data_IF_932811968168
#
_entry.id   IF_932811968168
#
_cell.length_a   1.000
_cell.length_b   1.000
_cell.length_c   1.000
_cell.angle_alpha   90.00
_cell.angle_beta   90.00
_cell.angle_gamma   90.00
#
_symmetry.space_group_name_H-M   'P 1'
#
loop_
_entity.id
_entity.type
_entity.pdbx_description
1 polymer ?
#
# COMPACT_ATOMS: atom_id res chain seq x y z
N UNK A 1 -21.19 2.10 -8.01
CA UNK A 1 -20.48 2.43 -6.86
C UNK A 1 -20.14 3.89 -6.97
N UNK A 2 -19.97 5.39 -5.90
CA UNK A 2 -19.57 6.22 -6.40
C UNK A 2 -18.20 6.39 -6.15
N UNK A 3 -17.29 7.40 -6.34
CA UNK A 3 -16.39 7.73 -5.76
C UNK A 3 -16.29 7.98 -4.21
N UNK A 4 -15.61 7.69 -3.27
CA UNK A 4 -16.30 8.52 -2.37
C UNK A 4 -14.62 9.61 -1.90
N UNK A 5 -14.33 9.67 -0.52
CA UNK A 5 -13.09 10.53 -0.21
C UNK A 5 -11.83 10.12 -1.10
N UNK A 6 -11.20 11.10 -1.59
CA UNK A 6 -10.39 10.88 -2.61
C UNK A 6 -8.86 11.42 -2.06
N UNK A 7 -7.82 11.02 -2.29
CA UNK A 7 -6.13 11.58 -2.17
C UNK A 7 -5.41 11.43 -3.02
N UNK A 8 -4.22 12.41 -3.46
CA UNK A 8 -3.90 12.29 -4.50
C UNK A 8 -2.21 12.41 -3.98
N UNK A 9 -1.12 11.72 -4.29
CA UNK A 9 0.53 11.55 -3.92
C UNK A 9 0.95 11.85 -5.03
N UNK A 10 2.27 12.30 -5.14
CA UNK A 10 3.70 12.53 -5.85
C UNK A 10 4.62 11.39 -5.85
N UNK A 11 4.28 10.80 -4.44
CA UNK A 11 5.44 9.59 -4.53
C UNK A 11 4.66 8.37 -3.50
N UNK A 12 5.33 6.96 -3.85
CA UNK A 12 4.95 6.26 -3.03
C UNK A 12 5.18 6.77 -1.77
N UNK A 13 6.12 7.12 -1.14
CA UNK A 13 6.13 7.39 0.27
C UNK A 13 5.79 8.40 0.76
N UNK A 14 5.13 9.25 0.31
CA UNK A 14 3.66 9.71 0.67
C UNK A 14 2.64 9.17 1.03
N UNK A 15 1.99 8.19 0.24
CA UNK A 15 1.40 7.23 0.07
C UNK A 15 1.18 6.42 1.29
N UNK A 16 2.82 6.09 1.62
CA UNK A 16 3.25 4.79 2.80
C UNK A 16 2.53 5.74 3.73
N UNK A 17 3.24 6.80 4.32
CA UNK A 17 2.82 7.65 5.31
C UNK A 17 1.42 7.88 5.63
N UNK A 18 0.30 8.08 4.32
CA UNK A 18 -0.79 8.35 4.43
C UNK A 18 -1.08 6.73 4.94
N UNK A 19 -0.71 5.96 4.46
CA UNK A 19 -1.05 4.77 5.28
C UNK A 19 -0.60 4.51 6.28
N UNK A 20 0.31 4.84 7.05
CA UNK A 20 0.87 4.35 8.21
C UNK A 20 0.04 4.80 9.18
N UNK A 21 -0.71 6.45 8.69
CA UNK A 21 -1.50 7.07 9.91
C UNK A 21 -2.86 7.02 9.78
N UNK A 22 -3.15 6.54 8.94
CA UNK A 22 -4.61 6.17 8.48
C UNK A 22 -5.19 4.96 8.53
N UNK A 23 -4.37 3.51 8.44
CA UNK A 23 -4.47 2.63 8.01
C UNK A 23 -5.65 1.83 9.41
N UNK A 24 -5.47 2.11 10.40
CA UNK A 24 -6.48 1.64 11.27
C UNK A 24 -7.97 2.76 11.30
N UNK A 25 -8.39 4.22 10.93
CA UNK A 25 -8.80 4.91 11.40
C UNK A 25 -9.95 4.86 10.23
N UNK A 26 -9.80 4.59 8.68
CA UNK A 26 -10.14 4.65 7.44
C UNK A 26 -10.85 3.53 7.00
N UNK A 27 -11.99 3.34 6.73
CA UNK A 27 -12.44 1.78 5.88
C UNK A 27 -12.34 1.99 4.30
N UNK A 28 -12.23 3.04 4.02
CA UNK A 28 -11.94 2.89 2.47
C UNK A 28 -10.97 4.34 1.82
N UNK A 29 -10.61 4.50 0.97
CA UNK A 29 -10.13 5.34 0.31
C UNK A 29 -10.10 5.47 -1.31
N UNK A 30 -9.79 6.39 -2.15
CA UNK A 30 -9.76 6.40 -3.18
C UNK A 30 -8.63 7.35 -4.04
N UNK A 31 -7.06 6.28 -4.32
CA UNK A 31 -6.06 7.12 -4.75
C UNK A 31 -6.16 7.52 -6.12
N UNK A 32 -5.85 8.65 -6.52
CA UNK A 32 -6.17 9.12 -7.67
C UNK A 32 -4.86 8.85 -8.47
N UNK A 33 -4.71 8.77 -9.88
CA UNK A 33 -4.25 8.35 -10.63
C UNK A 33 -3.81 9.23 -11.74
N UNK A 34 -2.80 9.36 -12.98
CA UNK A 34 -3.05 10.50 -13.60
C UNK A 34 -2.53 9.51 -14.55
N UNK A 35 -3.14 9.96 -16.17
CA UNK A 35 -3.08 9.19 -17.08
C UNK A 35 -1.49 9.92 -17.52
N UNK A 36 -0.24 9.30 -18.70
CA UNK A 36 0.74 9.43 -18.93
C UNK A 36 0.92 11.17 -19.60
N UNK A 37 -0.50 11.22 -20.62
CA UNK A 37 -0.56 11.94 -20.96
C UNK A 37 -0.91 13.47 -20.44
N UNK A 38 -1.10 13.01 -19.45
CA UNK A 38 -1.98 14.41 -18.12
C UNK A 38 -0.36 15.47 -18.48
N UNK A 39 0.92 14.54 -17.98
CA UNK A 39 2.29 15.61 -17.63
C UNK A 39 2.01 15.32 -16.03
N UNK A 40 1.09 14.98 -15.70
CA UNK A 40 1.13 14.90 -13.93
C UNK A 40 1.97 13.98 -13.46
N UNK A 41 2.22 13.91 -12.70
CA UNK A 41 2.96 12.91 -11.99
C UNK A 41 2.28 12.44 -10.64
N UNK A 42 2.11 10.87 -10.22
CA UNK A 42 1.38 10.63 -9.10
C UNK A 42 2.51 9.39 -9.37
N UNK A 43 1.93 8.87 -7.69
CA UNK A 43 2.20 7.41 -7.46
C UNK A 43 1.95 6.47 -8.48
N UNK A 44 2.56 5.31 -9.19
CA UNK A 44 2.13 4.44 -10.16
C UNK A 44 1.28 3.38 -9.69
N UNK A 45 0.24 2.91 -10.36
CA UNK A 45 -0.30 1.48 -9.51
C UNK A 45 0.01 0.67 -9.27
N UNK A 46 1.61 -0.15 -9.56
CA UNK A 46 1.98 -0.89 -9.52
C UNK A 46 2.52 -0.39 -7.37
N UNK A 47 3.23 0.40 -7.61
CA UNK A 47 3.76 1.24 -6.51
C UNK A 47 2.87 1.03 -5.30
N UNK A 48 1.49 1.79 -5.33
CA UNK A 48 0.59 1.78 -4.67
C UNK A 48 -0.54 0.99 -4.33
N UNK A 49 -0.12 -0.40 -5.16
CA UNK A 49 -0.20 -1.52 -5.01
C UNK A 49 0.46 -2.18 -3.78
N UNK A 50 1.54 -1.44 -3.80
CA UNK A 50 2.65 -2.45 -2.75
C UNK A 50 2.43 -1.91 -1.61
N UNK A 51 2.53 -0.75 -1.42
CA UNK A 51 2.62 0.42 -0.33
C UNK A 51 1.19 -0.57 0.64
N UNK A 52 0.24 -0.44 -0.05
CA UNK A 52 -1.10 -0.61 0.70
C UNK A 52 -1.08 -2.02 1.17
N UNK A 53 -0.31 -3.51 0.47
CA UNK A 53 -0.20 -4.53 1.33
C UNK A 53 0.58 -4.60 2.31
N UNK A 54 1.55 -3.31 1.73
CA UNK A 54 2.63 -3.85 3.35
C UNK A 54 1.81 -3.17 4.81
N UNK A 55 0.88 -2.60 4.31
CA UNK A 55 -0.12 -2.29 5.29
C UNK A 55 -1.11 -2.81 5.84
N UNK A 56 -1.99 -3.88 4.44
CA UNK A 56 -3.05 -4.68 5.11
C UNK A 56 -4.05 -4.58 4.37
N UNK A 57 -3.58 -3.83 3.34
CA UNK A 57 -4.95 -2.97 2.92
C UNK A 57 -4.90 -3.76 1.05
N UNK A 58 -6.05 -3.79 0.29
CA UNK A 58 -6.39 -4.25 -1.05
C UNK A 58 -6.74 -3.20 -2.28
N UNK A 59 -6.15 -3.08 -3.18
CA UNK A 59 -7.24 -2.76 -4.23
C UNK A 59 -8.31 -2.82 -4.77
N UNK A 60 -8.97 -2.10 -5.03
CA UNK A 60 -10.52 -2.79 -5.43
C UNK A 60 -10.60 -2.30 -7.11
N UNK A 61 -12.05 -1.83 -7.25
CA UNK A 61 -12.72 -0.81 -8.09
C UNK A 61 -11.54 0.23 -8.67
N UNK A 62 -11.52 0.50 -10.18
CA UNK A 62 -11.37 1.68 -10.55
C UNK A 62 -11.96 2.92 -11.23
N UNK A 63 -12.26 3.61 -11.44
CA UNK A 63 -13.33 4.21 -11.72
C UNK A 63 -12.81 6.00 -12.39
N UNK A 64 -12.99 6.02 -13.76
CA UNK A 64 -12.53 7.45 -14.12
C UNK A 64 -13.17 8.29 -13.53
N UNK A 65 -12.34 9.92 -13.34
CA UNK A 65 -12.74 11.11 -12.97
C UNK A 65 -13.00 11.90 -14.23
N UNK A 66 -12.14 11.84 -14.61
CA UNK A 66 -12.07 13.05 -15.89
C UNK A 66 -10.95 12.07 -17.32
N UNK A 67 -10.79 13.43 -17.86
CA UNK A 67 -10.25 12.76 -19.33
C UNK A 67 -8.48 12.32 -19.02
N UNK A 68 -7.55 13.16 -17.87
CA UNK A 68 -6.83 12.32 -17.78
C UNK A 68 -6.32 11.84 -16.17
N UNK A 69 -7.52 11.62 -15.61
CA UNK A 69 -7.37 10.84 -14.14
C UNK A 69 -8.55 9.66 -14.18
N UNK A 70 -7.98 9.24 -13.06
CA UNK A 70 -8.99 7.97 -12.36
C UNK A 70 -8.56 7.78 -10.91
N UNK A 71 -9.27 6.83 -10.56
CA UNK A 71 -9.01 6.73 -9.03
C UNK A 71 -9.25 5.25 -8.95
N UNK A 72 -8.62 4.57 -8.00
CA UNK A 72 -8.19 3.21 -7.41
C UNK A 72 -8.74 3.00 -6.29
N UNK A 73 -9.99 2.46 -5.74
CA UNK A 73 -10.26 1.89 -4.10
C UNK A 73 -9.54 1.20 -3.85
N UNK A 74 -9.20 1.31 -2.28
CA UNK A 74 -8.58 0.53 -1.42
C UNK A 74 -9.28 0.74 -0.27
N UNK A 75 -9.14 -0.86 0.25
CA UNK A 75 -9.62 -0.89 1.74
C UNK A 75 -8.61 -1.93 2.42
N UNK A 76 -9.02 -2.05 3.38
CA UNK A 76 -8.37 -2.80 4.78
C UNK A 76 -8.46 -4.71 4.24
N UNK A 77 -8.07 -5.63 3.90
CA UNK A 77 -8.27 -6.69 3.59
C UNK A 77 -9.06 -7.08 4.65
N UNK A 78 -9.86 -7.95 4.70
CA UNK A 78 -10.81 -9.02 5.02
C UNK A 78 -10.22 -10.47 5.68
N UNK A 79 -10.22 -10.96 6.91
CA UNK A 79 -9.55 -12.26 7.13
C UNK A 79 -9.94 -13.55 6.27
N UNK A 80 -9.22 -14.06 6.05
CA UNK A 80 -9.13 -15.54 5.15
C UNK A 80 -9.79 -15.09 3.59
N UNK A 81 -9.49 -13.84 2.72
CA UNK A 81 -9.83 -13.26 1.68
C UNK A 81 -8.83 -13.98 0.94
N UNK A 82 -9.21 -14.13 -0.32
CA UNK A 82 -8.30 -14.97 -1.85
C UNK A 82 -6.59 -13.76 -1.78
N UNK A 83 -6.09 -14.62 -2.31
CA UNK A 83 -4.79 -13.65 -2.59
C UNK A 83 -4.27 -14.33 -4.32
N UNK A 84 -4.45 -13.34 -4.91
CA UNK A 84 -3.55 -13.18 -6.57
C UNK A 84 -2.20 -13.87 -6.65
N UNK A 85 -2.20 -14.47 -7.64
CA UNK A 85 -0.56 -14.95 -7.51
C UNK A 85 0.16 -13.50 -7.91
N UNK A 86 0.09 -12.30 -8.64
CA UNK A 86 0.28 -10.95 -8.45
C UNK A 86 0.48 -10.82 -7.56
N UNK A 87 -0.37 -10.57 -6.31
CA UNK A 87 0.06 -10.37 -5.15
C UNK A 87 0.64 -10.66 -3.88
N UNK A 88 0.74 -12.19 -4.22
CA UNK A 88 1.55 -13.03 -3.24
C UNK A 88 3.42 -12.70 -4.25
N UNK A 89 3.24 -12.57 -5.74
CA UNK A 89 3.97 -12.52 -5.95
C UNK A 89 5.22 -10.48 -5.08
N UNK A 90 4.02 -9.73 -5.50
CA UNK A 90 4.45 -8.40 -4.82
C UNK A 90 4.72 -8.39 -3.14
N UNK A 91 4.13 -9.42 -2.33
CA UNK A 91 4.41 -9.46 -1.13
C UNK A 91 5.79 -10.02 -1.07
N UNK A 92 6.21 -11.01 -1.46
CA UNK A 92 7.43 -11.47 -1.43
C UNK A 92 8.50 -10.57 -1.65
N UNK A 93 8.32 -9.64 -2.93
CA UNK A 93 8.82 -9.01 -3.05
C UNK A 93 9.29 -7.58 -2.07
N UNK A 94 7.98 -7.55 -1.54
CA UNK A 94 7.84 -6.73 -0.37
C UNK A 94 8.93 -6.95 1.16
N UNK A 95 8.58 -8.54 1.17
CA UNK A 95 9.26 -9.13 2.15
C UNK A 95 10.54 -8.84 1.82
N UNK A 96 11.47 -9.55 0.69
CA UNK A 96 12.59 -9.12 0.37
C UNK A 96 13.67 -8.07 0.26
N UNK A 97 12.59 -7.20 0.30
CA UNK A 97 13.06 -5.77 0.49
C UNK A 97 12.86 -4.93 1.97
N UNK A 98 12.61 -5.91 2.44
CA UNK A 98 11.98 -5.04 3.87
C UNK A 98 11.08 -4.28 3.96
N UNK A 99 10.20 -3.98 3.31
CA UNK A 99 9.08 -2.73 3.19
C UNK A 99 7.53 -3.50 4.07
N UNK A 100 7.72 -4.48 4.49
CA UNK A 100 6.15 -5.15 4.89
C UNK A 100 6.64 -4.13 6.78
N UNK A 101 4.87 -3.72 6.95
CA UNK A 101 4.54 -3.38 7.76
C UNK A 101 4.18 -4.35 8.52
N UNK A 102 3.82 -4.07 10.20
CA UNK A 102 3.02 -5.53 11.00
C UNK A 102 1.96 -5.69 10.56
N UNK A 103 0.94 -4.41 10.21
CA UNK A 103 -0.33 -4.72 9.81
C UNK A 103 -0.67 -5.53 8.67
N UNK A 104 0.45 -5.35 7.62
CA UNK A 104 0.25 -6.10 6.38
C UNK A 104 0.71 -7.84 6.86
N UNK A 105 1.80 -7.53 7.99
CA UNK A 105 1.96 -9.20 8.17
C UNK A 105 1.47 -10.07 8.66
N UNK A 106 0.44 -9.37 9.48
CA UNK A 106 -0.88 -10.36 9.76
C UNK A 106 -2.11 -10.65 9.12
N UNK A 107 -1.78 -10.21 8.02
CA UNK A 107 -2.77 -10.69 6.88
C UNK A 107 -1.74 -11.33 6.00
N UNK A 108 -0.97 -12.36 6.13
CA UNK A 108 -0.68 -12.84 5.09
C UNK A 108 -0.77 -14.32 5.11
N UNK A 109 -0.82 -15.19 3.65
CA UNK A 109 -1.17 -16.31 3.85
C UNK A 109 -0.47 -17.19 4.59
N UNK A 110 -0.55 -18.67 4.90
CA UNK A 110 -0.02 -19.85 5.15
C UNK A 110 1.51 -20.18 4.20
N UNK A 111 0.93 -20.30 2.80
CA UNK A 111 1.95 -20.30 2.07
C UNK A 111 3.07 -19.70 1.59
N UNK A 112 3.22 -18.12 2.11
CA UNK A 112 3.89 -17.04 2.17
C UNK A 112 5.23 -16.96 3.59
N UNK A 113 6.58 -17.84 3.39
CA UNK A 113 7.47 -18.28 4.20
C UNK A 113 7.75 -16.37 5.31
N UNK A 114 7.81 -16.30 6.07
CA UNK A 114 8.60 -15.28 6.43
C UNK A 114 10.11 -14.63 6.67
N UNK A 115 11.01 -14.18 6.57
CA UNK A 115 12.28 -14.45 6.89
C UNK A 115 12.17 -14.65 8.35
N UNK A 116 13.56 -15.00 8.37
CA UNK A 116 14.27 -15.52 9.71
C UNK A 116 13.83 -14.45 10.68
N UNK A 117 14.09 -13.57 10.45
CA UNK A 117 13.50 -12.22 11.62
C UNK A 117 12.58 -11.60 10.68
N UNK A 118 11.03 -10.74 11.89
CA UNK A 118 10.68 -9.77 11.38
C UNK A 118 11.53 -8.48 11.34
N UNK A 119 12.23 -8.47 11.58
CA UNK A 119 12.85 -7.04 11.64
C UNK A 119 13.84 -6.38 10.13
N UNK A 120 13.42 -7.79 9.36
CA UNK A 120 14.04 -7.67 8.35
C UNK A 120 12.91 -7.38 7.30
N UNK A 121 12.16 -7.82 7.55
CA UNK A 121 10.32 -7.57 6.81
C UNK A 121 9.96 -6.20 6.88
N UNK A 122 10.27 -5.65 8.24
CA UNK A 122 9.60 -4.24 8.33
C UNK A 122 10.59 -3.13 8.13
N UNK A 123 10.34 -2.06 7.65
CA UNK A 123 11.27 -0.51 7.34
C UNK A 123 10.40 0.10 8.37
N UNK A 124 11.63 0.78 9.19
CA UNK A 124 11.42 0.51 10.63
C UNK A 124 10.68 2.10 10.72
N UNK A 125 10.64 1.77 11.62
CA UNK A 125 9.64 2.71 12.32
C UNK A 125 10.82 2.70 13.55
N UNK A 126 10.95 1.43 13.63
CA UNK A 126 11.79 1.48 14.18
C UNK A 126 13.06 2.42 14.14
N UNK A 127 13.15 2.15 14.10
CA UNK A 127 13.65 2.24 14.52
C UNK A 127 14.10 2.17 14.58
N UNK A 128 14.74 2.60 14.42
CA UNK A 128 15.49 3.28 14.28
C UNK A 128 15.70 3.35 14.32
N UNK A 129 14.48 3.56 14.25
CA UNK A 129 15.01 4.15 13.70
C UNK A 129 15.50 4.90 13.60
N UNK A 130 15.28 4.84 13.27
CA UNK A 130 15.39 5.65 13.22
C UNK A 130 15.15 6.46 13.04
N UNK A 131 15.32 6.13 12.69
CA UNK A 131 15.04 7.10 12.44
C UNK A 131 14.43 7.50 12.12
N UNK A 132 14.72 6.93 11.73
CA UNK A 132 13.74 7.67 11.70
C UNK A 132 13.11 7.94 11.80
N UNK A 133 13.15 7.44 11.26
CA UNK A 133 12.73 7.98 11.45
C UNK A 133 11.41 8.24 11.19
N UNK A 134 12.39 8.30 10.92
CA UNK A 134 11.52 8.71 10.60
C UNK A 134 10.83 8.57 10.36
N UNK A 135 10.77 8.04 10.61
CA UNK A 135 10.14 8.03 10.54
C UNK A 135 9.33 7.53 10.40
N UNK A 136 9.57 7.09 10.45
CA UNK A 136 9.13 6.63 11.19
C UNK A 136 8.64 6.23 11.26
N UNK A 137 8.53 6.14 11.13
CA UNK A 137 8.28 6.08 11.42
C UNK A 137 8.56 5.96 11.11
#
# INVERSE_FOLDING_TARGET
MEIGETVSFRSRDAWRRWLARHHRDKKEIWLVYYKKSSGKSAVSYDESVEEALAYGWIDGQTKSIDEISYAGRFTPRKPNSNWSPSNIARVKKLLEEGRMAEPGLATLPSVISLPRSRERAITGSLPRSRKRAREGA
#
